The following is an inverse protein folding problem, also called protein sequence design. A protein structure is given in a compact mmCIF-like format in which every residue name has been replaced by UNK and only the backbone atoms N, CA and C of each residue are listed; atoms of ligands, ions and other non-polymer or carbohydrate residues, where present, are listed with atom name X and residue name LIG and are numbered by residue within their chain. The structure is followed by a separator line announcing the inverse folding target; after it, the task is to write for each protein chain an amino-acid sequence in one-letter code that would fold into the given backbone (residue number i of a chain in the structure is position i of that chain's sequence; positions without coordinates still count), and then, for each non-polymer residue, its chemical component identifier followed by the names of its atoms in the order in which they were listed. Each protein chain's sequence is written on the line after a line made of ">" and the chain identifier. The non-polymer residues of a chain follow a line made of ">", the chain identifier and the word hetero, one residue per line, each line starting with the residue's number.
data_IF_948117563531
#
_entry.id   IF_948117563531
#
_cell.length_a   1.000
_cell.length_b   1.000
_cell.length_c   1.000
_cell.angle_alpha   90.00
_cell.angle_beta   90.00
_cell.angle_gamma   90.00
#
_symmetry.space_group_name_H-M   'P 1'
#
loop_
_entity.id
_entity.type
_entity.pdbx_description
1 polymer ?
#
# COMPACT_ATOMS: atom_id res chain seq x y z
N UNK A 1 -21.58 48.06 -65.06
CA UNK A 1 -19.84 48.75 -65.05
C UNK A 1 -20.07 50.08 -65.27
N UNK A 2 -18.90 50.79 -64.86
CA UNK A 2 -18.19 51.82 -64.48
C UNK A 2 -18.65 52.49 -63.49
N UNK A 3 -18.23 52.49 -62.18
CA UNK A 3 -18.13 53.26 -60.98
C UNK A 3 -17.54 54.37 -61.11
N UNK A 4 -18.18 55.73 -60.87
CA UNK A 4 -17.10 56.95 -60.05
C UNK A 4 -18.43 57.87 -59.36
N UNK A 5 -18.09 58.06 -58.15
CA UNK A 5 -18.40 59.74 -57.92
C UNK A 5 -17.15 59.67 -56.77
N UNK A 6 -16.69 60.81 -56.41
CA UNK A 6 -15.92 61.47 -55.63
C UNK A 6 -16.51 61.79 -54.70
N UNK A 7 -15.58 61.59 -53.54
CA UNK A 7 -15.70 62.76 -52.44
C UNK A 7 -16.82 63.94 -51.64
N UNK A 8 -16.63 63.89 -50.37
CA UNK A 8 -17.11 65.10 -49.42
C UNK A 8 -16.44 64.48 -47.99
N UNK A 9 -15.62 65.48 -47.48
CA UNK A 9 -15.43 65.98 -46.30
C UNK A 9 -16.74 66.42 -45.55
N UNK A 10 -16.58 66.05 -44.34
CA UNK A 10 -16.35 67.45 -42.98
C UNK A 10 -17.30 66.85 -42.07
N UNK A 11 -16.09 66.90 -41.02
CA UNK A 11 -16.78 67.37 -39.18
C UNK A 11 -17.74 66.75 -38.39
N UNK A 12 -16.62 66.24 -37.21
CA UNK A 12 -16.64 66.68 -36.00
C UNK A 12 -18.44 65.90 -35.36
N UNK A 13 -18.01 64.99 -34.58
CA UNK A 13 -17.70 65.03 -32.89
C UNK A 13 -18.15 64.09 -32.34
N UNK A 14 -17.70 63.85 -30.93
CA UNK A 14 -17.97 63.53 -29.85
C UNK A 14 -18.85 61.49 -30.07
N UNK A 15 -18.10 60.78 -29.47
CA UNK A 15 -17.72 60.30 -28.28
C UNK A 15 -17.32 59.07 -27.78
N UNK A 16 -16.18 59.63 -27.16
CA UNK A 16 -15.63 58.40 -26.23
C UNK A 16 -16.24 57.48 -25.73
N UNK A 17 -15.95 56.05 -26.11
CA UNK A 17 -16.50 54.86 -25.52
C UNK A 17 -15.00 54.84 -24.93
N UNK A 18 -14.94 54.65 -23.73
CA UNK A 18 -13.97 54.32 -22.60
C UNK A 18 -14.19 53.06 -22.68
N UNK A 19 -13.69 51.80 -23.42
CA UNK A 19 -13.33 50.33 -23.29
C UNK A 19 -12.41 50.20 -22.42
N UNK A 20 -13.19 50.41 -20.96
CA UNK A 20 -12.30 49.49 -19.96
C UNK A 20 -12.56 48.09 -19.91
N UNK A 21 -11.21 47.18 -20.64
CA UNK A 21 -10.69 45.96 -20.63
C UNK A 21 -10.21 45.72 -19.08
N UNK A 22 -11.70 44.91 -18.13
CA UNK A 22 -11.14 44.65 -17.21
C UNK A 22 -10.85 43.37 -17.29
N UNK A 23 -8.89 43.41 -17.15
CA UNK A 23 -8.12 41.71 -17.23
C UNK A 23 -8.37 41.25 -15.66
N UNK A 24 -9.71 40.82 -15.57
CA UNK A 24 -9.62 39.51 -14.80
C UNK A 24 -8.55 38.72 -14.75
N UNK A 25 -7.39 38.92 -14.02
CA UNK A 25 -6.20 37.71 -13.78
C UNK A 25 -6.63 36.72 -12.87
N UNK A 26 -7.23 35.77 -13.53
CA UNK A 26 -7.78 34.22 -12.92
C UNK A 26 -6.48 33.48 -12.08
N UNK A 27 -5.92 33.87 -11.53
CA UNK A 27 -4.75 33.20 -10.75
C UNK A 27 -5.52 31.94 -10.80
N UNK A 28 -5.53 30.74 -11.70
CA UNK A 28 -5.75 29.77 -11.11
C UNK A 28 -4.82 29.29 -10.04
N UNK A 29 -5.48 28.64 -9.02
CA UNK A 29 -4.35 27.88 -8.00
C UNK A 29 -3.87 26.82 -9.46
N UNK A 30 -2.99 26.41 -9.17
CA UNK A 30 -2.28 25.53 -9.70
C UNK A 30 -2.40 24.28 -8.70
N UNK A 31 -3.72 23.85 -8.72
CA UNK A 31 -3.70 22.18 -8.54
C UNK A 31 -2.58 21.61 -8.80
N UNK A 32 -1.55 21.85 -8.08
CA UNK A 32 -0.68 20.36 -8.70
C UNK A 32 -1.68 19.56 -8.14
N UNK A 33 -1.79 18.82 -9.54
CA UNK A 33 -2.00 17.17 -9.09
C UNK A 33 -0.60 16.43 -8.92
N UNK A 34 -0.68 16.13 -8.08
CA UNK A 34 0.98 15.14 -7.45
C UNK A 34 0.50 14.40 -8.47
N UNK A 35 1.12 14.23 -9.54
CA UNK A 35 1.52 13.03 -10.31
C UNK A 35 2.69 12.32 -9.96
N UNK A 36 2.73 11.11 -10.20
CA UNK A 36 3.48 10.00 -9.79
C UNK A 36 4.58 10.47 -10.36
N UNK A 37 6.08 11.03 -9.92
CA UNK A 37 7.12 11.65 -10.71
C UNK A 37 8.14 10.25 -10.39
N UNK A 38 7.94 9.26 -9.60
CA UNK A 38 8.88 8.28 -9.61
C UNK A 38 8.98 7.16 -11.19
N UNK A 39 9.72 6.81 -12.10
CA UNK A 39 9.59 6.16 -13.07
C UNK A 39 10.04 4.49 -12.54
N UNK A 40 10.31 4.02 -11.24
CA UNK A 40 11.28 3.06 -10.79
C UNK A 40 9.81 2.38 -10.69
N UNK A 41 9.43 0.77 -11.22
CA UNK A 41 8.86 0.01 -11.53
C UNK A 41 9.19 -1.43 -10.58
N UNK A 42 10.50 -1.09 -10.54
CA UNK A 42 11.04 -3.05 -9.86
C UNK A 42 11.34 -2.47 -8.68
N UNK A 43 11.12 -3.60 -7.80
CA UNK A 43 11.23 -3.66 -6.47
C UNK A 43 12.86 -3.85 -6.21
N UNK A 44 13.63 -4.11 -6.78
CA UNK A 44 15.35 -4.47 -6.71
C UNK A 44 15.96 -2.97 -7.04
N UNK A 45 14.84 -2.25 -7.44
CA UNK A 45 15.89 -0.59 -8.10
C UNK A 45 15.67 -0.05 -7.33
N UNK A 46 17.08 1.18 -7.35
CA UNK A 46 16.69 2.03 -6.00
C UNK A 46 16.19 3.47 -6.44
N UNK A 47 15.07 4.04 -5.46
CA UNK A 47 14.22 4.62 -6.22
C UNK A 47 14.61 5.96 -4.89
N UNK A 48 14.19 7.35 -5.04
CA UNK A 48 14.05 8.65 -4.27
C UNK A 48 12.60 8.99 -4.81
N UNK A 49 11.38 8.75 -3.31
CA UNK A 49 10.34 9.04 -3.57
C UNK A 49 10.43 10.89 -2.64
N UNK A 50 8.64 11.45 -3.59
CA UNK A 50 8.42 12.60 -2.58
C UNK A 50 6.78 11.92 -2.41
N UNK A 51 6.53 12.51 -1.38
CA UNK A 51 5.03 12.56 -1.43
C UNK A 51 4.10 12.54 -2.55
N UNK A 52 3.13 11.49 -2.88
CA UNK A 52 2.31 11.54 -3.68
C UNK A 52 2.97 10.26 -4.90
N UNK A 53 4.23 9.96 -4.78
CA UNK A 53 4.90 9.07 -5.91
C UNK A 53 4.36 7.60 -5.71
N UNK A 54 4.44 7.23 -6.54
CA UNK A 54 4.66 5.68 -6.64
C UNK A 54 5.92 4.99 -6.06
N UNK A 55 5.53 4.18 -4.86
CA UNK A 55 6.47 3.40 -4.62
C UNK A 55 6.43 1.90 -4.57
N UNK A 56 7.45 1.18 -5.21
CA UNK A 56 6.98 -0.05 -5.69
C UNK A 56 8.26 -1.18 -4.88
N UNK A 57 7.75 -2.14 -3.80
CA UNK A 57 8.66 -3.12 -3.36
C UNK A 57 7.94 -4.32 -3.57
N UNK A 58 8.87 -4.83 -2.93
CA UNK A 58 7.76 -6.46 -2.93
C UNK A 58 7.71 -7.48 -1.75
N UNK A 59 6.77 -7.85 -1.78
CA UNK A 59 6.68 -8.70 -0.41
C UNK A 59 7.26 -10.53 -0.97
N UNK A 60 8.36 -11.38 -0.85
CA UNK A 60 8.58 -12.66 -0.68
C UNK A 60 7.98 -13.20 0.24
N UNK A 61 7.49 -14.60 -0.19
CA UNK A 61 7.31 -15.82 0.64
C UNK A 61 8.14 -17.15 0.38
N UNK A 62 8.77 -17.34 1.41
CA UNK A 62 9.57 -18.65 1.63
C UNK A 62 9.42 -19.23 2.80
N UNK A 63 10.33 -20.37 3.01
CA UNK A 63 10.48 -20.49 4.54
C UNK A 63 11.36 -19.63 4.96
N UNK A 64 11.12 -19.49 6.74
CA UNK A 64 11.97 -18.82 7.27
C UNK A 64 13.71 -18.74 6.86
N UNK A 65 14.28 -19.73 6.99
CA UNK A 65 15.72 -19.81 6.67
C UNK A 65 16.49 -19.58 5.28
N UNK A 66 15.06 -19.19 4.40
CA UNK A 66 15.48 -19.22 3.34
C UNK A 66 15.61 -17.45 2.71
N UNK A 67 15.54 -16.92 4.00
CA UNK A 67 15.55 -15.50 3.57
C UNK A 67 17.44 -15.26 4.28
N UNK A 68 18.01 -16.06 4.59
CA UNK A 68 19.48 -16.16 5.18
C UNK A 68 20.43 -16.77 4.42
N UNK A 69 21.97 -16.27 4.58
CA UNK A 69 22.96 -17.09 4.26
C UNK A 69 23.98 -16.95 4.99
N UNK A 70 24.73 -17.88 5.52
CA UNK A 70 25.78 -17.66 6.39
C UNK A 70 24.92 -17.07 7.72
N UNK A 71 24.06 -17.04 8.77
CA UNK A 71 23.45 -16.39 9.56
C UNK A 71 22.80 -14.95 9.14
N UNK A 72 23.05 -14.88 8.35
CA UNK A 72 23.11 -13.14 7.85
C UNK A 72 21.70 -13.32 7.12
N UNK A 73 20.46 -12.26 7.35
CA UNK A 73 19.47 -12.18 6.41
C UNK A 73 19.84 -11.30 5.29
N UNK A 74 19.84 -11.79 3.96
CA UNK A 74 19.79 -11.24 2.92
C UNK A 74 18.25 -10.31 2.45
N UNK A 75 18.73 -9.56 1.25
CA UNK A 75 17.17 -9.17 0.71
C UNK A 75 16.54 -10.33 -0.15
N UNK A 76 15.68 -9.91 -0.45
CA UNK A 76 15.04 -11.08 -1.53
C UNK A 76 15.78 -10.94 -3.03
N UNK A 77 16.44 -9.60 -3.03
CA UNK A 77 16.99 -9.04 -4.34
C UNK A 77 18.35 -10.05 -4.72
N UNK A 78 18.92 -10.39 -3.59
CA UNK A 78 19.83 -11.24 -3.41
C UNK A 78 19.96 -12.35 -4.11
N UNK A 79 21.12 -12.38 -5.20
CA UNK A 79 21.20 -14.26 -6.16
C UNK A 79 21.51 -15.33 -5.01
N UNK A 80 22.57 -15.22 -3.73
CA UNK A 80 22.61 -15.85 -2.81
C UNK A 80 21.85 -16.84 -2.52
N UNK A 81 20.44 -16.05 -2.14
CA UNK A 81 19.07 -16.47 -1.71
C UNK A 81 19.05 -17.55 -2.53
N UNK A 82 18.84 -17.67 -4.04
CA UNK A 82 17.74 -18.53 -4.82
C UNK A 82 16.57 -18.60 -4.90
N UNK A 83 15.75 -17.76 -4.45
CA UNK A 83 14.60 -18.07 -3.73
C UNK A 83 13.52 -18.56 -5.08
N UNK A 84 13.54 -18.12 -6.44
CA UNK A 84 13.49 -18.76 -7.09
C UNK A 84 13.07 -19.94 -7.59
N UNK A 85 14.39 -20.65 -7.23
CA UNK A 85 14.90 -22.35 -7.78
C UNK A 85 14.37 -22.85 -5.98
N UNK A 86 13.95 -22.51 -5.05
CA UNK A 86 13.23 -22.84 -3.71
C UNK A 86 11.46 -22.66 -3.94
N UNK A 87 11.19 -22.17 -5.08
CA UNK A 87 9.61 -22.42 -4.74
C UNK A 87 9.20 -21.14 -4.26
N UNK A 88 10.41 -20.25 -4.31
CA UNK A 88 9.47 -18.88 -3.51
C UNK A 88 8.77 -18.17 -4.02
N UNK A 89 7.44 -17.64 -3.63
CA UNK A 89 6.33 -16.48 -4.40
C UNK A 89 6.40 -15.27 -3.82
N UNK A 90 6.42 -14.28 -4.95
CA UNK A 90 6.51 -12.95 -4.97
C UNK A 90 4.93 -11.96 -5.44
N UNK A 91 4.64 -10.96 -4.36
CA UNK A 91 4.16 -9.94 -4.34
C UNK A 91 4.31 -8.90 -5.05
N UNK A 92 4.21 -8.13 -5.59
CA UNK A 92 4.92 -6.65 -5.96
C UNK A 92 3.82 -5.52 -5.76
N UNK A 93 3.65 -4.81 -5.31
CA UNK A 93 3.28 -3.79 -5.11
C UNK A 93 3.65 -2.10 -5.16
N UNK A 94 3.22 -1.02 -5.42
CA UNK A 94 2.81 0.05 -5.95
C UNK A 94 2.49 1.03 -5.72
N UNK A 95 1.84 0.92 -4.08
CA UNK A 95 1.24 2.29 -3.46
C UNK A 95 1.87 3.70 -3.60
N UNK A 96 1.00 4.70 -3.41
CA UNK A 96 1.26 6.08 -3.27
C UNK A 96 1.74 6.44 -1.64
N UNK A 97 2.94 7.22 -2.07
CA UNK A 97 3.89 7.70 -0.51
C UNK A 97 3.42 8.60 0.05
N UNK A 98 2.74 8.38 1.31
CA UNK A 98 1.85 9.15 2.33
C UNK A 98 0.40 8.67 2.45
N UNK A 99 0.01 7.62 1.29
CA UNK A 99 -1.44 7.48 1.30
C UNK A 99 -1.69 6.19 1.83
N UNK A 100 -2.70 6.58 2.84
CA UNK A 100 -2.60 4.35 3.75
C UNK A 100 -3.38 4.21 2.60
N UNK A 101 -2.68 2.94 2.46
CA UNK A 101 -3.30 1.78 1.76
C UNK A 101 -3.39 0.13 2.61
N UNK A 102 -4.75 -0.30 1.73
CA UNK A 102 -4.93 -1.83 2.34
C UNK A 102 -4.21 -2.45 1.41
N UNK A 103 -3.42 -3.31 1.67
CA UNK A 103 -3.30 -4.33 0.20
C UNK A 103 -3.59 -5.50 0.28
N UNK A 104 -4.02 -6.30 -0.73
CA UNK A 104 -4.40 -7.97 -0.20
C UNK A 104 -3.99 -9.07 -0.85
N UNK A 105 -2.94 -9.93 -0.83
CA UNK A 105 -2.36 -11.49 -1.37
C UNK A 105 -3.62 -12.32 -1.56
N UNK A 106 -4.28 -12.26 -2.54
CA UNK A 106 -5.31 -13.08 -2.96
C UNK A 106 -4.63 -14.27 -2.35
N UNK A 107 -5.37 -15.37 -1.76
CA UNK A 107 -4.98 -16.58 -1.62
C UNK A 107 -6.13 -17.58 -1.69
N UNK A 108 -7.45 -17.39 -1.53
CA UNK A 108 -8.58 -17.72 -1.53
C UNK A 108 -9.43 -18.73 -2.52
N UNK A 109 -8.78 -17.70 -4.09
CA UNK A 109 -8.86 -18.92 -5.52
C UNK A 109 -8.98 -20.01 -5.37
N UNK A 110 -9.56 -20.90 -5.87
CA UNK A 110 -9.26 -22.27 -6.37
C UNK A 110 -7.85 -22.70 -6.87
N UNK A 111 -7.07 -23.16 -6.90
CA UNK A 111 -6.01 -22.87 -7.43
C UNK A 111 -4.85 -21.69 -6.75
N UNK A 112 -5.19 -20.95 -6.04
CA UNK A 112 -4.90 -19.50 -5.26
C UNK A 112 -3.68 -20.16 -4.94
N UNK A 113 -2.56 -19.18 -4.62
CA UNK A 113 -1.26 -19.19 -4.01
C UNK A 113 -1.76 -19.68 -2.45
N UNK A 114 -0.72 -20.87 -1.89
CA UNK A 114 -1.33 -20.78 -0.70
C UNK A 114 0.68 -20.61 0.11
N UNK A 115 0.36 -19.16 0.91
CA UNK A 115 1.28 -19.00 2.00
C UNK A 115 1.85 -20.55 2.65
N UNK A 116 1.25 -21.47 3.25
CA UNK A 116 1.65 -22.37 4.15
C UNK A 116 2.23 -23.27 3.24
N UNK A 117 1.96 -23.61 1.83
CA UNK A 117 3.26 -24.89 0.96
C UNK A 117 4.47 -23.64 0.77
N UNK A 118 4.42 -22.30 0.51
CA UNK A 118 6.02 -21.60 0.31
C UNK A 118 6.40 -21.71 1.32
N UNK A 119 5.73 -21.99 3.00
CA UNK A 119 7.24 -22.38 3.94
C UNK A 119 6.71 -21.26 4.98
N UNK A 120 5.92 -20.38 4.72
CA UNK A 120 5.06 -19.65 5.97
C UNK A 120 5.12 -18.77 6.26
N UNK A 121 6.29 -18.30 5.79
CA UNK A 121 7.28 -16.62 6.26
C UNK A 121 6.70 -15.85 5.03
N UNK A 122 6.73 -14.39 5.19
CA UNK A 122 7.11 -13.36 4.20
C UNK A 122 8.00 -12.31 4.93
N UNK A 123 8.78 -11.51 3.85
CA UNK A 123 9.80 -10.39 3.68
C UNK A 123 9.22 -9.45 2.74
N UNK A 124 9.04 -8.25 3.34
CA UNK A 124 8.96 -6.59 2.52
C UNK A 124 10.22 -6.57 2.16
N UNK A 125 10.59 -6.14 1.01
CA UNK A 125 11.77 -5.54 0.95
C UNK A 125 11.83 -4.28 -0.58
N UNK A 126 12.82 -3.61 -0.93
CA UNK A 126 13.20 -2.63 -1.80
C UNK A 126 14.41 -2.48 -2.17
N UNK A 127 14.81 -2.19 -3.32
CA UNK A 127 15.93 -1.44 -3.35
C UNK A 127 17.43 -2.48 -3.73
N UNK A 128 18.17 -2.05 -4.31
CA UNK A 128 19.65 -2.70 -4.29
C UNK A 128 20.80 -2.11 -3.47
N UNK A 129 20.74 -0.92 -3.72
CA UNK A 129 22.04 -0.75 -2.78
C UNK A 129 22.03 -0.16 -1.35
N UNK A 130 20.91 -0.05 -0.74
CA UNK A 130 20.48 -0.11 0.64
C UNK A 130 20.06 -1.53 1.38
N UNK A 131 19.35 -2.15 0.18
CA UNK A 131 18.61 -3.69 0.04
C UNK A 131 17.90 -3.96 1.26
N UNK A 132 16.92 -2.59 1.77
CA UNK A 132 15.73 -2.41 2.62
C UNK A 132 14.76 -3.75 2.86
N UNK A 133 15.05 -4.14 3.56
CA UNK A 133 13.98 -5.70 4.12
C UNK A 133 13.29 -4.97 5.47
N UNK A 134 12.50 -5.98 6.03
CA UNK A 134 11.85 -6.33 7.01
C UNK A 134 12.03 -8.01 7.35
N UNK A 135 12.16 -7.72 8.79
CA UNK A 135 12.58 -9.47 9.13
C UNK A 135 11.46 -10.24 9.13
N UNK A 136 11.31 -11.79 8.87
CA UNK A 136 10.58 -12.49 8.21
C UNK A 136 9.84 -12.45 9.54
N UNK A 137 8.22 -12.55 8.95
CA UNK A 137 7.21 -12.80 9.73
C UNK A 137 5.97 -14.34 9.35
N UNK A 138 5.53 -14.14 10.20
CA UNK A 138 4.83 -15.88 9.89
C UNK A 138 3.76 -15.27 9.42
N UNK A 139 2.92 -16.12 8.52
CA UNK A 139 2.04 -15.87 7.55
C UNK A 139 0.83 -16.75 7.98
N UNK A 140 1.62 -18.33 7.55
CA UNK A 140 0.64 -19.09 7.62
C UNK A 140 1.52 -21.04 8.08
N UNK A 141 0.66 -21.50 8.19
CA UNK A 141 1.25 -23.21 8.74
C UNK A 141 -0.20 -24.28 8.54
N UNK A 142 -0.09 -25.35 8.38
CA UNK A 142 -0.97 -26.24 8.47
C UNK A 142 -1.79 -25.85 9.85
N UNK A 143 -2.01 -25.31 10.73
CA UNK A 143 -2.51 -24.95 11.51
C UNK A 143 -3.92 -23.85 11.89
N UNK A 144 -2.45 -22.51 11.43
CA UNK A 144 -2.97 -21.46 11.79
C UNK A 144 -2.33 -20.17 10.56
N UNK A 145 -3.35 -19.47 10.26
CA UNK A 145 -3.01 -18.65 9.00
C UNK A 145 -3.07 -17.00 9.63
N UNK A 146 -2.17 -16.07 10.02
CA UNK A 146 -2.14 -14.96 10.43
C UNK A 146 -3.19 -13.77 9.07
N UNK A 147 -4.26 -13.02 9.04
CA UNK A 147 -4.69 -12.29 8.14
C UNK A 147 -4.29 -11.00 7.83
N UNK A 148 -3.80 -10.13 9.36
CA UNK A 148 -4.03 -8.87 9.40
C UNK A 148 -2.34 -8.35 9.28
N UNK A 149 -1.43 -7.45 8.50
CA UNK A 149 -0.64 -6.98 8.91
C UNK A 149 -0.02 -5.40 8.99
N UNK A 150 0.72 -4.90 9.50
CA UNK A 150 1.23 -3.45 9.34
C UNK A 150 2.22 -3.67 8.57
N UNK A 151 2.86 -2.36 7.78
CA UNK A 151 3.93 -2.43 7.47
C UNK A 151 4.17 -0.99 7.36
N UNK A 152 5.85 -0.79 7.83
CA UNK A 152 6.26 0.50 8.25
C UNK A 152 7.56 0.55 7.25
N UNK A 153 7.17 1.98 6.38
CA UNK A 153 8.28 2.57 5.22
C UNK A 153 8.85 3.47 6.27
N UNK A 154 10.17 3.78 6.49
CA UNK A 154 11.22 4.38 7.09
C UNK A 154 11.79 5.29 5.57
N UNK A 155 11.51 6.27 5.50
CA UNK A 155 12.50 7.14 4.31
C UNK A 155 13.24 8.12 5.33
N UNK A 156 14.17 8.07 4.64
CA UNK A 156 15.46 8.88 4.90
C UNK A 156 15.77 10.00 3.62
N UNK A 157 15.33 11.19 3.77
CA UNK A 157 15.35 12.32 2.33
C UNK A 157 14.72 11.46 1.01
N UNK A 158 14.00 10.76 1.10
CA UNK A 158 13.24 10.20 0.02
C UNK A 158 13.63 8.51 -0.57
N UNK A 159 14.79 8.56 0.61
CA UNK A 159 15.24 6.78 0.59
C UNK A 159 14.87 6.15 1.57
N UNK A 160 14.56 4.95 0.68
CA UNK A 160 13.81 3.85 2.07
C UNK A 160 15.05 3.00 2.80
N UNK A 161 15.01 3.59 4.11
CA UNK A 161 15.78 3.11 4.83
C UNK A 161 15.93 1.68 5.50
N UNK A 162 14.44 1.62 6.15
CA UNK A 162 14.15 0.23 6.42
C UNK A 162 12.72 0.16 6.29
N UNK A 163 12.28 -1.51 6.95
CA UNK A 163 11.27 -1.95 6.97
C UNK A 163 10.61 -2.75 8.19
N UNK A 164 9.70 -2.06 8.74
CA UNK A 164 9.09 -3.14 9.75
C UNK A 164 7.97 -4.11 9.69
N UNK A 165 8.03 -4.49 9.89
CA UNK A 165 6.14 -5.26 10.74
C UNK A 165 6.04 -5.02 12.09
N UNK A 166 4.40 -4.16 12.38
CA UNK A 166 4.23 -3.88 13.76
C UNK A 166 3.34 -5.21 14.14
N UNK A 167 3.52 -5.84 15.10
CA UNK A 167 2.64 -6.63 15.35
C UNK A 167 1.51 -5.97 16.42
N UNK A 168 0.43 -6.88 15.71
CA UNK A 168 -1.02 -6.16 16.60
C UNK A 168 -1.11 -6.36 17.65
N UNK A 169 -0.05 -7.14 18.35
CA UNK A 169 -0.68 -7.82 19.87
C UNK A 169 -2.10 -9.16 19.35
N UNK A 170 -1.72 -9.70 20.76
CA UNK A 170 -2.64 -11.25 20.74
C UNK A 170 -3.94 -10.19 21.75
N UNK A 171 -4.65 -8.90 21.66
CA UNK A 171 -5.61 -8.26 22.42
C UNK A 171 -6.80 -8.59 21.14
N UNK A 172 -6.40 -8.65 20.18
CA UNK A 172 -7.64 -8.64 18.81
C UNK A 172 -7.74 -10.34 18.82
N UNK A 173 -7.17 -11.25 19.35
CA UNK A 173 -8.46 -12.21 19.51
C UNK A 173 -9.35 -12.48 20.42
N UNK A 174 -8.98 -11.73 21.31
CA UNK A 174 -9.59 -11.85 22.38
C UNK A 174 -11.44 -12.16 22.57
N UNK A 175 -11.68 -13.42 22.68
CA UNK A 175 -13.60 -13.59 22.92
C UNK A 175 -13.73 -14.28 21.73
N UNK A 176 -12.95 -14.36 20.83
CA UNK A 176 -13.18 -15.32 19.87
C UNK A 176 -11.99 -16.80 19.70
N UNK A 177 -13.37 -17.90 19.93
CA UNK A 177 -13.14 -19.24 19.93
C UNK A 177 -12.24 -19.78 18.89
N UNK A 178 -12.44 -19.05 17.39
CA UNK A 178 -11.43 -19.58 16.27
C UNK A 178 -9.98 -18.88 16.49
N UNK A 179 -9.52 -17.87 17.27
CA UNK A 179 -8.47 -17.45 16.76
C UNK A 179 -7.37 -17.87 17.95
N UNK A 180 -6.19 -17.72 17.96
CA UNK A 180 -4.88 -17.94 18.95
C UNK A 180 -3.97 -17.03 18.45
N UNK A 181 -3.18 -16.99 19.94
CA UNK A 181 -2.03 -15.94 19.57
C UNK A 181 -0.58 -16.99 19.05
N UNK A 182 -0.30 -16.08 18.06
CA UNK A 182 1.20 -16.92 17.34
C UNK A 182 1.61 -16.10 16.76
N UNK A 183 3.07 -15.82 17.67
CA UNK A 183 4.51 -14.86 17.48
C UNK A 183 3.81 -13.17 17.58
N UNK A 184 3.32 -13.20 18.46
CA UNK A 184 2.50 -11.75 18.89
C UNK A 184 1.24 -10.82 18.24
N UNK A 185 0.45 -12.47 16.99
CA UNK A 185 -0.09 -12.00 15.75
C UNK A 185 -1.36 -12.54 16.10
N UNK A 186 -2.71 -12.02 16.11
CA UNK A 186 -3.64 -12.67 16.30
C UNK A 186 -3.56 -13.46 14.70
N UNK A 187 -4.04 -15.07 14.95
CA UNK A 187 -4.00 -16.21 14.06
C UNK A 187 -5.72 -16.94 13.82
N UNK A 188 -5.76 -17.25 12.87
CA UNK A 188 -7.19 -18.17 12.78
C UNK A 188 -7.06 -19.41 12.79
N UNK A 189 -7.82 -20.37 12.92
CA UNK A 189 -7.37 -21.75 12.67
C UNK A 189 -7.13 -21.79 11.09
N UNK A 190 -6.32 -22.81 10.27
CA UNK A 190 -6.26 -22.97 8.97
C UNK A 190 -6.95 -23.45 7.88
N UNK A 191 -8.13 -24.42 8.91
CA UNK A 191 -8.88 -25.06 8.35
C UNK A 191 -10.55 -24.34 7.99
N UNK A 192 -10.43 -23.14 8.83
CA UNK A 192 -11.58 -22.24 8.83
C UNK A 192 -11.23 -21.63 7.55
N UNK A 193 -10.26 -21.55 6.76
CA UNK A 193 -9.64 -20.83 5.41
C UNK A 193 -10.35 -21.14 4.24
N UNK A 194 -10.83 -20.13 3.53
CA UNK A 194 -11.34 -21.11 1.88
C UNK A 194 -10.33 -21.45 1.32
N UNK A 195 -10.51 -22.64 0.60
CA UNK A 195 -9.48 -23.46 -0.15
C UNK A 195 -9.36 -24.56 0.69
N UNK A 196 -9.26 -24.75 2.28
CA UNK A 196 -8.60 -25.62 3.12
C UNK A 196 -9.88 -26.55 3.95
N UNK A 197 -10.78 -25.95 3.78
CA UNK A 197 -12.20 -26.93 3.75
C UNK A 197 -13.38 -25.87 4.75
N UNK A 198 -13.08 -24.50 4.69
CA UNK A 198 -13.84 -23.90 5.77
C UNK A 198 -14.45 -22.43 4.52
N UNK A 199 -15.17 -21.56 5.18
CA UNK A 199 -15.75 -20.43 4.40
C UNK A 199 -15.39 -19.13 4.66
N UNK A 200 -13.90 -18.96 5.21
CA UNK A 200 -13.55 -17.69 5.93
C UNK A 200 -12.45 -17.24 4.87
N UNK A 201 -12.28 -15.84 3.98
CA UNK A 201 -11.60 -15.37 3.70
C UNK A 201 -10.37 -15.07 4.42
N UNK A 202 -9.08 -15.75 3.74
CA UNK A 202 -7.49 -15.76 4.99
C UNK A 202 -6.64 -15.28 4.54
N UNK A 203 -6.75 -14.57 2.76
CA UNK A 203 -5.55 -13.89 2.43
C UNK A 203 -5.38 -12.60 3.11
N UNK A 204 -3.74 -12.68 3.16
CA UNK A 204 -3.28 -11.69 4.27
C UNK A 204 -3.42 -10.43 3.35
N UNK A 205 -3.85 -9.37 4.80
CA UNK A 205 -3.96 -8.07 4.10
C UNK A 205 -2.82 -7.49 5.07
N UNK A 206 -2.27 -6.00 4.16
CA UNK A 206 -1.03 -5.50 4.27
C UNK A 206 -0.95 -4.45 5.05
N UNK A 207 -1.62 -3.23 5.95
CA UNK A 207 -1.82 -2.26 6.18
C UNK A 207 -0.21 -1.77 5.96
N UNK A 208 -0.21 -0.47 4.81
CA UNK A 208 1.13 0.52 5.23
C UNK A 208 0.70 1.47 5.74
N UNK A 209 1.78 2.25 6.21
CA UNK A 209 2.33 3.16 7.12
C UNK A 209 3.44 3.93 6.73
N UNK A 210 3.58 5.08 6.38
CA UNK A 210 5.17 5.91 6.19
C UNK A 210 5.27 6.78 7.34
N UNK A 211 6.53 6.92 7.21
CA UNK A 211 7.53 7.79 8.18
C UNK A 211 8.86 8.42 7.84
N UNK A 212 8.97 9.33 8.50
CA UNK A 212 10.61 10.17 7.61
C UNK A 212 10.62 11.45 6.92
N UNK A 213 10.98 11.44 6.30
CA UNK A 213 11.08 12.35 5.21
C UNK A 213 11.52 11.87 3.72
N UNK A 214 10.50 12.56 2.80
CA UNK A 214 10.69 12.49 1.04
C UNK A 214 11.98 13.38 0.81
N UNK A 215 12.17 13.36 -0.60
CA UNK A 215 13.42 13.97 -1.37
C UNK A 215 13.45 15.43 -1.20
N UNK A 216 12.19 16.22 -0.51
CA UNK A 216 12.49 17.23 -0.59
C UNK A 216 12.45 17.81 0.80
N UNK A 217 12.50 16.40 1.68
CA UNK A 217 12.69 16.84 3.15
C UNK A 217 11.67 17.14 3.77
N UNK A 218 10.35 16.93 2.90
CA UNK A 218 8.83 17.03 3.15
C UNK A 218 8.51 15.81 4.42
N UNK A 219 8.29 16.18 5.74
CA UNK A 219 7.87 14.99 6.44
C UNK A 219 6.48 14.38 6.22
N UNK A 220 6.67 12.74 6.04
CA UNK A 220 5.54 11.78 5.84
C UNK A 220 5.06 11.37 7.07
N UNK A 221 3.38 11.79 7.41
CA UNK A 221 3.08 11.70 8.45
C UNK A 221 1.81 10.31 8.89
N UNK A 222 1.73 9.51 7.79
CA UNK A 222 0.31 8.31 7.73
C UNK A 222 0.77 7.49 8.60
N UNK A 223 1.85 7.37 9.25
CA UNK A 223 2.20 6.89 10.86
C UNK A 223 1.57 6.94 11.88
N UNK A 224 1.66 8.37 12.12
CA UNK A 224 -0.11 9.32 12.90
C UNK A 224 -1.51 8.68 13.44
N UNK A 225 -1.33 8.46 11.39
CA UNK A 225 -3.33 7.68 11.62
C UNK A 225 -3.05 6.22 11.82
N UNK A 226 -2.16 5.95 11.38
CA UNK A 226 -2.73 4.02 11.65
C UNK A 226 -3.00 3.79 13.34
N UNK A 227 -2.99 4.73 14.34
CA UNK A 227 -3.97 4.27 15.21
C UNK A 227 -5.77 4.54 15.42
N UNK A 228 -5.49 5.58 14.14
CA UNK A 228 -7.05 5.98 13.76
C UNK A 228 -7.75 4.62 13.02
N UNK A 229 -6.77 4.67 11.77
CA UNK A 229 -7.21 3.03 11.23
C UNK A 229 -7.30 1.65 11.91
N UNK A 230 -6.73 1.52 13.15
CA UNK A 230 -6.99 0.06 13.62
C UNK A 230 -8.64 0.16 14.08
N UNK A 231 -9.72 1.40 13.91
CA UNK A 231 -10.64 1.35 14.14
C UNK A 231 -11.44 0.72 13.29
N UNK A 232 -11.06 1.37 11.91
CA UNK A 232 -11.88 0.96 10.78
C UNK A 232 -11.62 -0.87 9.74
N UNK A 233 -9.41 -1.03 10.12
CA UNK A 233 -9.56 -2.26 10.11
C UNK A 233 -10.31 -3.47 10.46
N UNK A 234 -10.50 -3.18 11.77
CA UNK A 234 -10.98 -4.63 12.32
C UNK A 234 -12.66 -4.62 12.16
N UNK A 235 -13.01 -3.38 11.62
CA UNK A 235 -14.49 -3.26 11.59
C UNK A 235 -15.10 -3.60 10.34
N UNK A 236 -14.00 -3.57 9.24
CA UNK A 236 -13.92 -4.11 8.11
C UNK A 236 -13.87 -5.65 7.71
N UNK A 237 -12.87 -6.14 8.59
CA UNK A 237 -12.22 -7.58 8.67
C UNK A 237 -13.34 -8.08 9.39
N UNK A 238 -14.27 -7.90 10.19
CA UNK A 238 -15.35 -8.44 10.87
C UNK A 238 -16.41 -8.26 10.81
N UNK A 239 -16.92 -7.09 9.17
CA UNK A 239 -17.54 -6.93 8.72
C UNK A 239 -17.92 -8.20 7.61
N UNK A 240 -17.11 -8.11 6.47
CA UNK A 240 -17.34 -9.76 6.44
C UNK A 240 -17.26 -11.03 6.49
N UNK A 241 -16.82 -10.83 7.92
CA UNK A 241 -17.53 -12.30 9.11
C UNK A 241 -19.13 -11.46 9.30
N UNK A 242 -19.58 -10.71 9.50
CA UNK A 242 -20.92 -10.15 9.97
C UNK A 242 -21.96 -10.67 8.64
N UNK A 243 -22.02 -10.59 7.56
CA UNK A 243 -22.39 -11.31 6.54
C UNK A 243 -22.79 -12.83 6.15
N UNK A 244 -21.25 -13.40 6.89
CA UNK A 244 -21.73 -14.75 7.17
C UNK A 244 -22.35 -15.20 7.94
N UNK A 245 -22.35 -14.54 9.53
CA UNK A 245 -22.97 -14.71 10.54
C UNK A 245 -24.36 -13.76 11.02
N UNK A 246 -25.11 -13.67 10.02
CA UNK A 246 -26.22 -12.60 10.36
C UNK A 246 -27.61 -13.71 9.93
N UNK A 247 -27.16 -14.90 10.56
CA UNK A 247 -28.74 -15.63 10.77
C UNK A 247 -28.45 -16.19 11.98
N UNK A 248 -27.77 -15.60 13.09
CA UNK A 248 -27.65 -16.22 14.08
C UNK A 248 -27.90 -14.54 15.22
N UNK A 249 -28.23 -13.62 14.58
CA UNK A 249 -28.33 -11.72 15.44
C UNK A 249 -29.22 -11.37 14.89
N UNK A 250 -30.79 -12.16 14.78
CA UNK A 250 -32.28 -11.34 15.45
C UNK A 250 -31.97 -11.57 16.62
N UNK A 251 -32.59 -10.64 17.42
CA UNK A 251 -32.70 -10.28 19.08
C UNK A 251 -31.29 -8.93 19.15
N UNK A 252 -32.12 -8.09 19.65
CA UNK A 252 -31.37 -6.93 20.10
C UNK A 252 -31.29 -5.84 18.97
N UNK A 253 -32.64 -5.92 18.01
CA UNK A 253 -33.49 -4.63 17.42
C UNK A 253 -33.89 -4.59 18.97
#
# INVERSE_FOLDING_TARGET
>A
MAVATLSSRSRRACAEAASVLLVLLVIAPSVAAGGDTNGVYEPCADAAVQRGDGFTFGVAFAARGDFFSGGVQLSPCDGRLSLASKGAKLAVFRPEVDEISLLTVNTSAAGGFDPATSGGYMVAFAGRKYAARSPPVFVSNSSYTVTSFTLVFEFNKGTLQNLYWKANGCSACSGQPSFTCVDQSCAISTANCTGKGGSVDCSPGIQLAFSGTDKHEAVLNSWYEVSKLRQYSLVGLFSNLKDSLTSQFSIFF
#
